data_IF_332806530467
#
_entry.id   IF_332806530467
#
_cell.length_a   1.000
_cell.length_b   1.000
_cell.length_c   1.000
_cell.angle_alpha   90.00
_cell.angle_beta   90.00
_cell.angle_gamma   90.00
#
_symmetry.space_group_name_H-M   'P 1'
#
loop_
_entity.id
_entity.type
_entity.pdbx_description
1 polymer ?
#
# COMPACT_ATOMS: atom_id res chain seq x y z
N UNK A 1 -26.84 3.19 -26.06
CA UNK A 1 -25.33 2.70 -25.90
C UNK A 1 -24.88 3.42 -24.40
N UNK A 2 -24.60 2.14 -23.27
CA UNK A 2 -24.33 2.88 -22.01
C UNK A 2 -22.72 3.69 -22.60
N UNK A 3 -22.86 4.69 -22.41
CA UNK A 3 -21.51 5.50 -21.89
C UNK A 3 -20.29 4.60 -21.24
N UNK A 4 -19.05 4.24 -22.25
CA UNK A 4 -17.94 3.54 -21.64
C UNK A 4 -17.62 4.32 -20.68
N UNK A 5 -17.68 3.92 -19.36
CA UNK A 5 -16.76 4.51 -18.65
C UNK A 5 -15.57 4.36 -18.53
N UNK A 6 -14.78 5.36 -17.48
CA UNK A 6 -12.97 4.84 -17.93
C UNK A 6 -13.73 3.84 -16.26
N UNK A 7 -11.95 3.53 -16.31
CA UNK A 7 -12.00 2.23 -15.71
C UNK A 7 -11.01 2.77 -14.61
N UNK A 8 -11.59 3.06 -13.58
CA UNK A 8 -10.76 3.54 -12.19
C UNK A 8 -10.89 2.69 -10.75
N UNK A 9 -9.74 2.72 -9.84
CA UNK A 9 -9.78 1.23 -8.56
C UNK A 9 -10.61 2.47 -7.78
N UNK A 10 -11.83 1.75 -7.25
CA UNK A 10 -12.68 2.56 -6.46
C UNK A 10 -12.20 2.26 -4.84
N UNK A 11 -10.84 1.46 -4.58
CA UNK A 11 -10.48 1.25 -3.51
C UNK A 11 -10.02 2.28 -2.28
N UNK A 12 -10.51 3.37 -1.50
CA UNK A 12 -10.21 4.40 -1.25
C UNK A 12 -8.57 3.86 -0.52
N UNK A 13 -8.30 2.89 0.56
CA UNK A 13 -7.43 2.44 0.89
C UNK A 13 -6.32 1.92 -0.39
N UNK A 14 -6.41 1.61 -1.58
CA UNK A 14 -5.21 1.40 -2.17
C UNK A 14 -4.57 2.78 -2.74
N UNK A 15 -5.41 3.72 -3.18
CA UNK A 15 -4.41 5.10 -2.92
C UNK A 15 -4.22 5.38 -1.68
N UNK A 16 -4.27 5.76 -1.02
CA UNK A 16 -3.24 5.73 0.15
C UNK A 16 -2.14 4.52 0.61
N UNK A 17 -2.11 3.83 0.08
CA UNK A 17 -1.03 2.76 0.10
C UNK A 17 -0.66 2.75 -1.51
N UNK A 18 -0.58 3.40 -2.37
CA UNK A 18 0.14 3.88 -3.45
C UNK A 18 1.26 5.11 -3.33
N UNK A 19 0.55 5.69 -2.26
CA UNK A 19 1.57 6.96 -2.32
C UNK A 19 2.07 7.13 -0.87
N UNK A 20 1.19 6.66 0.29
CA UNK A 20 2.00 6.98 1.55
C UNK A 20 3.64 6.03 1.65
N UNK A 21 3.90 4.80 1.26
CA UNK A 21 4.96 4.59 1.29
C UNK A 21 5.87 4.65 0.49
N UNK A 22 5.62 5.21 -0.46
CA UNK A 22 5.99 5.94 -1.90
C UNK A 22 6.84 7.72 -1.13
N UNK A 23 5.93 8.48 -0.29
CA UNK A 23 6.35 9.41 0.24
C UNK A 23 6.99 9.22 1.16
N UNK A 24 6.91 8.14 2.12
CA UNK A 24 7.78 8.07 2.74
C UNK A 24 9.51 7.61 2.62
N UNK A 25 9.45 6.72 1.49
CA UNK A 25 10.83 6.41 0.64
C UNK A 25 11.48 7.76 0.48
N UNK A 26 10.58 8.56 -0.69
CA UNK A 26 11.01 9.94 -1.12
C UNK A 26 11.67 10.74 0.19
N UNK A 27 11.08 11.05 1.28
CA UNK A 27 11.74 11.49 2.55
C UNK A 27 12.62 10.88 3.32
N UNK A 28 12.88 10.10 3.50
CA UNK A 28 13.95 8.99 3.81
C UNK A 28 15.60 9.21 3.32
N UNK A 29 15.19 9.12 1.60
CA UNK A 29 16.75 9.90 0.82
C UNK A 29 15.76 11.01 0.84
N UNK A 30 16.82 11.80 -0.48
CA UNK A 30 16.40 13.07 -1.17
C UNK A 30 15.43 13.02 -1.86
N UNK A 31 14.18 14.55 -1.92
CA UNK A 31 13.73 14.72 -2.91
C UNK A 31 14.22 14.91 -4.28
N UNK A 32 13.38 14.84 -5.08
CA UNK A 32 13.92 15.06 -6.65
C UNK A 32 13.09 14.85 -7.86
N UNK A 33 12.81 15.45 -9.29
CA UNK A 33 12.35 15.49 -9.86
C UNK A 33 12.22 14.40 -10.35
N UNK A 34 13.07 13.31 -10.31
CA UNK A 34 13.18 11.97 -11.01
C UNK A 34 11.84 11.13 -10.14
N UNK A 35 11.74 11.56 -8.85
CA UNK A 35 10.56 11.16 -8.22
C UNK A 35 8.78 11.67 -8.83
N UNK A 36 8.77 12.22 -9.74
CA UNK A 36 7.38 12.50 -10.83
C UNK A 36 7.52 11.33 -11.78
N UNK A 37 8.33 11.34 -12.49
CA UNK A 37 7.81 10.26 -13.86
C UNK A 37 7.71 9.14 -12.85
N UNK A 38 8.63 8.58 -11.97
CA UNK A 38 8.84 7.69 -11.13
C UNK A 38 6.95 7.27 -10.18
N UNK A 39 6.57 8.31 -9.64
CA UNK A 39 5.21 8.17 -9.19
C UNK A 39 4.16 7.84 -10.15
N UNK A 40 4.32 8.82 -11.35
CA UNK A 40 3.25 8.45 -12.38
C UNK A 40 3.05 6.93 -12.44
N UNK A 41 4.48 6.82 -13.33
CA UNK A 41 4.56 5.26 -13.63
C UNK A 41 4.31 4.35 -13.20
N UNK A 42 4.54 4.47 -11.34
CA UNK A 42 4.12 4.09 -10.25
C UNK A 42 2.69 3.53 -10.30
N UNK A 43 1.69 4.92 -10.06
CA UNK A 43 0.31 5.17 -10.03
C UNK A 43 -0.59 4.36 -11.29
N UNK A 44 0.36 4.68 -12.03
CA UNK A 44 -0.07 4.23 -13.75
C UNK A 44 -0.13 2.18 -13.32
N UNK A 45 1.07 2.11 -13.08
CA UNK A 45 0.53 0.33 -12.63
C UNK A 45 -0.58 0.08 -12.04
N UNK A 46 -0.36 0.76 -10.94
CA UNK A 46 -1.61 0.78 -10.29
C UNK A 46 -2.99 0.61 -10.85
N UNK A 47 -3.04 1.73 -11.44
CA UNK A 47 -4.30 1.85 -12.09
C UNK A 47 -4.56 0.79 -13.17
N UNK A 48 -3.36 0.12 -13.66
CA UNK A 48 -3.47 -1.24 -14.77
C UNK A 48 -3.75 -2.19 -13.98
N UNK A 49 -3.52 -2.62 -12.88
CA UNK A 49 -3.56 -3.56 -12.45
C UNK A 49 -5.03 -4.06 -12.15
N UNK A 50 -6.02 -3.13 -11.87
CA UNK A 50 -7.38 -3.24 -11.68
C UNK A 50 -8.08 -3.87 -12.77
N UNK A 51 -8.26 -3.27 -14.19
CA UNK A 51 -8.62 -3.85 -15.02
C UNK A 51 -8.16 -5.06 -15.45
N UNK A 52 -6.71 -5.37 -15.32
CA UNK A 52 -6.31 -6.66 -15.31
C UNK A 52 -6.52 -7.91 -14.48
N UNK A 53 -6.98 -7.51 -13.16
CA UNK A 53 -7.44 -8.55 -12.41
C UNK A 53 -9.06 -8.72 -13.01
N UNK A 54 -9.70 -7.68 -13.03
CA UNK A 54 -11.17 -7.64 -13.52
C UNK A 54 -11.73 -8.49 -15.03
N UNK A 55 -10.75 -8.32 -15.71
CA UNK A 55 -10.51 -9.13 -17.23
C UNK A 55 -10.52 -10.54 -16.77
N UNK A 56 -9.70 -11.26 -15.81
CA UNK A 56 -9.84 -12.71 -15.32
C UNK A 56 -11.32 -13.01 -14.81
N UNK A 57 -12.15 -12.24 -14.31
CA UNK A 57 -13.31 -12.67 -13.49
C UNK A 57 -14.78 -12.06 -14.90
N UNK A 58 -14.46 -11.25 -15.36
CA UNK A 58 -15.47 -10.86 -15.68
C UNK A 58 -15.43 -11.18 -17.26
N UNK A 59 -15.61 -12.29 -17.68
CA UNK A 59 -15.35 -12.81 -19.57
C UNK A 59 -16.29 -11.91 -20.18
N UNK A 60 -17.24 -11.41 -20.05
CA UNK A 60 -18.22 -10.59 -20.73
C UNK A 60 -17.74 -9.41 -21.49
N UNK A 61 -17.01 -8.42 -20.36
CA UNK A 61 -16.72 -7.35 -20.91
C UNK A 61 -14.64 -7.64 -20.98
N UNK A 62 -14.34 -8.62 -21.32
CA UNK A 62 -12.85 -8.95 -21.22
C UNK A 62 -12.34 -7.99 -21.95
N UNK A 63 -12.75 -7.81 -23.04
CA UNK A 63 -11.78 -6.72 -23.96
C UNK A 63 -11.99 -5.28 -23.68
N UNK A 64 -12.74 -5.03 -23.04
CA UNK A 64 -13.06 -3.62 -21.92
C UNK A 64 -12.42 -3.26 -21.42
N UNK A 65 -11.89 -4.24 -20.07
CA UNK A 65 -11.06 -4.31 -19.57
C UNK A 65 -9.73 -4.31 -19.62
N UNK A 66 -9.22 -5.28 -20.66
CA UNK A 66 -7.75 -5.35 -21.13
C UNK A 66 -7.47 -4.32 -22.09
N UNK A 67 -8.27 -3.60 -23.00
CA UNK A 67 -8.12 -2.36 -23.31
C UNK A 67 -7.49 -1.08 -22.15
N UNK A 68 -8.58 -0.85 -20.98
CA UNK A 68 -7.85 0.16 -20.25
C UNK A 68 -6.62 0.01 -19.50
N UNK A 69 -6.34 -1.94 -19.02
CA UNK A 69 -5.45 -2.30 -18.18
C UNK A 69 -4.36 -2.04 -19.19
N UNK A 70 -4.15 -2.11 -20.90
CA UNK A 70 -2.89 -2.11 -21.72
C UNK A 70 -2.65 -0.52 -21.84
N UNK A 71 -3.74 0.48 -21.89
CA UNK A 71 -3.44 2.06 -21.94
C UNK A 71 -2.66 2.38 -20.86
N UNK A 72 -3.05 2.30 -19.18
CA UNK A 72 -2.59 2.11 -18.50
C UNK A 72 -1.17 1.69 -18.39
N UNK A 73 -0.85 0.36 -18.47
CA UNK A 73 0.17 -0.10 -18.84
C UNK A 73 1.32 0.41 -19.54
N UNK A 74 0.62 1.24 -20.66
CA UNK A 74 1.41 1.72 -22.13
C UNK A 74 1.99 3.00 -20.94
N UNK A 75 1.11 3.71 -20.59
CA UNK A 75 1.33 4.66 -20.31
C UNK A 75 2.59 4.86 -18.54
N UNK A 76 2.09 4.15 -17.79
CA UNK A 76 3.36 3.06 -16.67
C UNK A 76 4.40 3.19 -17.29
N UNK A 77 4.73 2.28 -18.54
CA UNK A 77 6.02 2.05 -19.16
C UNK A 77 6.88 3.24 -20.11
N UNK A 78 5.90 4.80 -20.06
CA UNK A 78 6.35 5.57 -20.76
C UNK A 78 6.91 7.00 -19.40
N UNK A 79 6.47 6.85 -18.79
CA UNK A 79 6.42 7.24 -17.39
C UNK A 79 7.81 6.51 -16.61
N UNK A 80 8.17 5.13 -16.33
CA UNK A 80 9.22 4.72 -15.99
C UNK A 80 10.09 4.74 -16.78
N UNK A 81 10.42 4.66 -18.38
CA UNK A 81 11.45 4.91 -18.60
C UNK A 81 12.87 5.72 -18.23
N UNK A 82 12.40 7.22 -18.56
CA UNK A 82 13.03 7.76 -17.61
C UNK A 82 14.12 7.55 -16.40
N UNK A 83 13.13 6.65 -15.30
CA UNK A 83 13.40 6.43 -13.84
C UNK A 83 14.39 5.40 -13.96
N UNK A 84 14.40 4.32 -15.06
CA UNK A 84 14.78 2.89 -15.36
C UNK A 84 16.15 3.32 -16.22
N UNK A 85 16.39 3.99 -16.93
CA UNK A 85 17.82 4.33 -17.49
C UNK A 85 18.92 5.94 -16.59
N UNK A 86 17.86 6.52 -15.34
CA UNK A 86 18.59 7.09 -14.78
C UNK A 86 19.18 5.90 -13.85
N UNK A 87 18.27 5.20 -13.22
CA UNK A 87 18.65 4.21 -11.85
C UNK A 87 18.02 2.67 -12.69
N UNK A 88 19.58 2.58 -12.96
CA UNK A 88 18.77 0.69 -13.72
C UNK A 88 18.47 -0.53 -12.42
N UNK A 89 19.17 0.48 -11.80
CA UNK A 89 19.30 -0.70 -10.06
C UNK A 89 17.77 -1.15 -9.72
N UNK A 90 16.40 0.04 -10.15
CA UNK A 90 15.31 -0.83 -9.93
C UNK A 90 14.79 -1.86 -10.68
N UNK A 91 15.11 -1.88 -11.50
CA UNK A 91 15.21 -3.57 -12.56
C UNK A 91 15.05 -4.38 -11.21
N UNK A 92 15.60 -4.35 -10.20
CA UNK A 92 15.38 -5.80 -9.55
C UNK A 92 14.55 -5.67 -8.79
N UNK A 93 13.95 -4.49 -8.47
CA UNK A 93 12.24 -4.85 -7.71
C UNK A 93 11.58 -5.33 -8.50
N UNK A 94 11.70 -5.68 -9.83
CA UNK A 94 10.96 -6.45 -10.80
C UNK A 94 10.52 -7.83 -10.74
N UNK A 95 11.33 -8.54 -10.59
CA UNK A 95 10.64 -9.86 -10.04
C UNK A 95 10.00 -10.29 -8.81
N UNK A 96 10.32 -9.23 -7.80
CA UNK A 96 9.75 -9.34 -6.68
C UNK A 96 8.10 -8.91 -6.65
N UNK A 97 8.09 -7.88 -7.45
CA UNK A 97 6.77 -7.25 -7.79
C UNK A 97 5.81 -8.50 -8.23
N UNK A 98 6.73 -9.18 -9.08
CA UNK A 98 6.30 -10.19 -10.25
C UNK A 98 5.75 -11.29 -9.29
N UNK A 99 6.20 -11.82 -8.07
CA UNK A 99 5.79 -12.75 -7.46
C UNK A 99 4.90 -12.05 -6.61
N UNK A 100 4.52 -11.19 -6.31
CA UNK A 100 3.89 -10.83 -5.20
C UNK A 100 2.38 -10.51 -5.74
N UNK A 101 2.63 -10.12 -7.14
CA UNK A 101 1.55 -9.91 -8.00
C UNK A 101 0.53 -11.22 -8.31
N UNK A 102 1.98 -12.26 -8.26
CA UNK A 102 1.15 -13.53 -9.05
C UNK A 102 0.51 -14.54 -7.62
N UNK A 103 0.94 -13.90 -6.55
CA UNK A 103 -0.02 -14.43 -5.56
C UNK A 103 -1.05 -13.80 -5.59
N UNK A 104 -1.20 -12.57 -5.75
CA UNK A 104 -2.65 -11.54 -5.71
C UNK A 104 -3.73 -12.24 -7.41
N UNK A 105 -2.90 -12.60 -7.85
CA UNK A 105 -3.72 -13.29 -9.35
C UNK A 105 -4.03 -14.54 -8.80
N UNK A 106 -3.09 -15.15 -8.00
CA UNK A 106 -4.08 -16.51 -7.86
C UNK A 106 -5.07 -16.49 -7.25
N UNK A 107 -4.57 -15.51 -5.98
CA UNK A 107 -6.00 -15.05 -4.76
C UNK A 107 -7.53 -14.61 -5.70
N UNK A 108 -7.28 -14.02 -6.70
CA UNK A 108 -8.04 -13.48 -7.83
C UNK A 108 -8.73 -14.73 -8.16
N UNK A 109 -8.41 -15.57 -8.92
CA UNK A 109 -8.68 -16.70 -10.06
C UNK A 109 -9.80 -17.74 -8.71
N UNK A 110 -8.94 -17.58 -7.52
CA UNK A 110 -9.55 -18.44 -6.68
C UNK A 110 -10.94 -18.37 -6.07
N UNK A 111 -11.16 -16.38 -6.72
CA UNK A 111 -11.90 -15.62 -5.30
C UNK A 111 -12.07 -15.59 -3.99
N UNK A 112 -10.72 -15.65 -3.58
CA UNK A 112 -10.37 -15.22 -2.29
C UNK A 112 -9.57 -13.92 -2.09
N UNK A 113 -9.81 -12.89 -2.80
CA UNK A 113 -9.59 -11.77 -2.82
C UNK A 113 -9.38 -11.15 -1.59
N UNK A 114 -10.46 -11.59 -0.30
CA UNK A 114 -10.83 -10.91 0.89
C UNK A 114 -9.85 -11.62 1.60
N UNK A 115 -8.82 -13.08 1.64
CA UNK A 115 -8.01 -13.12 2.30
C UNK A 115 -6.42 -12.08 2.85
N UNK A 116 -6.36 -12.87 4.25
CA UNK A 116 -5.79 -11.75 4.74
C UNK A 116 -4.25 -12.25 4.09
N UNK A 117 -3.66 -13.21 3.79
CA UNK A 117 -2.15 -13.22 2.91
C UNK A 117 -2.48 -13.00 1.82
N UNK A 118 -3.64 -12.70 1.01
CA UNK A 118 -3.58 -11.88 -0.23
C UNK A 118 -3.65 -10.10 0.49
N UNK A 119 -3.83 -9.58 1.33
CA UNK A 119 -4.03 -8.72 2.02
C UNK A 119 -2.64 -8.25 2.00
N UNK A 120 -2.06 -8.59 2.75
CA UNK A 120 -0.63 -8.76 3.22
C UNK A 120 0.37 -8.35 2.13
N UNK A 121 0.73 -9.41 1.41
CA UNK A 121 0.95 -9.73 -0.15
C UNK A 121 1.22 -8.37 -0.74
N UNK A 122 0.06 -7.70 -1.32
CA UNK A 122 -0.52 -6.27 -1.44
C UNK A 122 0.14 -5.29 -0.79
N UNK A 123 -0.06 -5.28 0.52
CA UNK A 123 0.58 -4.48 1.12
C UNK A 123 2.20 -4.39 1.04
N UNK A 124 2.88 -5.36 1.01
CA UNK A 124 4.14 -5.47 0.74
C UNK A 124 4.63 -5.31 -0.48
N UNK A 125 3.63 -5.42 -1.58
CA UNK A 125 4.08 -4.97 -2.65
C UNK A 125 4.01 -3.27 -3.01
N UNK A 126 3.16 -2.68 -1.98
CA UNK A 126 2.68 -0.94 -2.40
C UNK A 126 4.11 -0.78 -1.31
N UNK A 127 4.49 -1.62 -0.35
CA UNK A 127 5.81 -1.03 0.28
C UNK A 127 7.27 -0.92 -0.64
N UNK A 128 7.19 -1.60 -1.49
CA UNK A 128 8.25 -1.80 -2.35
C UNK A 128 8.36 -0.47 -3.31
N UNK A 129 7.28 0.47 -3.46
CA UNK A 129 7.10 1.08 -4.02
C UNK A 129 8.14 2.73 -3.06
N UNK A 130 7.79 2.40 -1.95
CA UNK A 130 8.78 2.97 -1.04
C UNK A 130 10.31 2.63 -0.94
N UNK A 131 10.82 1.52 -0.95
CA UNK A 131 12.09 1.21 -0.92
C UNK A 131 12.86 2.07 -3.30
N UNK A 132 11.48 1.86 -4.23
CA UNK A 132 12.11 2.33 -4.99
C UNK A 132 12.26 3.83 -4.98
N UNK A 133 11.26 4.30 -4.31
CA UNK A 133 11.56 5.72 -4.15
C UNK A 133 12.72 6.35 -3.19
N UNK A 134 12.76 5.34 -2.57
CA UNK A 134 14.32 6.21 -1.58
C UNK A 134 15.21 5.72 -2.52
N UNK A 135 15.46 4.70 -3.19
CA UNK A 135 16.85 4.27 -3.84
C UNK A 135 16.98 5.23 -4.91
N UNK A 136 15.80 6.04 -5.58
CA UNK A 136 16.14 7.29 -6.48
C UNK A 136 16.35 8.53 -5.88
N UNK A 137 16.15 8.49 -4.78
CA UNK A 137 16.32 9.91 -4.02
C UNK A 137 17.95 9.51 -3.34
N UNK A 138 18.73 8.75 -3.99
CA UNK A 138 19.92 8.53 -3.69
C UNK A 138 20.56 7.19 -2.48
N UNK A 139 19.54 7.01 -1.98
CA UNK A 139 19.65 5.79 -1.07
C UNK A 139 20.10 4.81 -1.85
N UNK A 140 20.56 3.89 -0.92
CA UNK A 140 20.99 2.56 -1.04
C UNK A 140 20.23 0.96 -0.82
N UNK A 141 20.98 0.19 -0.90
CA UNK A 141 20.57 -1.47 -0.40
C UNK A 141 21.32 -1.46 0.78
N UNK A 142 20.31 -0.69 2.20
CA UNK A 142 20.80 -0.40 3.30
C UNK A 142 19.81 -0.54 4.35
N UNK A 143 20.20 -0.61 5.54
CA UNK A 143 19.03 -0.70 6.85
C UNK A 143 17.86 0.41 6.60
N UNK A 144 18.24 1.50 5.71
CA UNK A 144 17.23 2.59 5.72
C UNK A 144 15.66 2.14 4.82
N UNK A 145 16.15 1.66 3.63
CA UNK A 145 15.30 0.65 2.70
C UNK A 145 14.20 -0.16 3.57
N UNK A 146 15.44 -0.88 4.17
CA UNK A 146 14.14 -1.72 4.96
C UNK A 146 13.60 -1.20 5.91
N UNK A 147 13.82 -0.06 6.73
CA UNK A 147 13.04 0.43 7.48
C UNK A 147 11.49 1.10 6.91
N UNK A 148 12.08 2.03 5.47
CA UNK A 148 10.89 2.32 4.62
C UNK A 148 9.70 1.25 4.55
N UNK A 149 10.22 0.40 3.69
CA UNK A 149 9.39 -0.68 3.97
C UNK A 149 9.23 -1.40 4.73
N UNK A 150 9.25 -1.76 5.96
CA UNK A 150 8.83 -2.56 6.92
C UNK A 150 8.01 -1.57 7.81
N UNK A 151 7.99 -0.17 8.08
CA UNK A 151 7.38 0.84 8.81
C UNK A 151 5.93 1.27 7.93
N UNK A 152 5.87 0.84 6.54
CA UNK A 152 5.39 1.04 5.55
C UNK A 152 3.83 -0.01 5.72
N UNK A 153 4.62 -1.24 5.56
CA UNK A 153 4.12 -2.84 5.79
C UNK A 153 3.53 -2.98 7.13
N UNK A 154 4.12 -2.47 8.05
CA UNK A 154 3.50 -2.53 9.87
C UNK A 154 2.16 -1.56 9.73
N UNK A 155 2.23 -0.12 9.32
CA UNK A 155 1.15 0.78 9.07
C UNK A 155 0.12 -0.03 8.64
N UNK A 156 0.08 -0.42 6.90
CA UNK A 156 -1.18 -0.77 6.46
C UNK A 156 -1.96 -1.98 7.15
N UNK A 157 -0.82 -2.56 7.43
CA UNK A 157 -1.16 -4.40 8.09
C UNK A 157 -1.84 -3.79 9.52
N UNK A 158 -1.55 -3.14 10.49
CA UNK A 158 -2.92 -2.15 11.17
C UNK A 158 -3.76 -1.78 10.66
N UNK A 159 -4.33 -1.33 9.61
CA UNK A 159 -5.35 -0.69 9.09
C UNK A 159 -5.78 -2.12 8.42
N UNK A 160 -5.28 -3.01 7.71
CA UNK A 160 -6.14 -3.77 7.60
C UNK A 160 -6.77 -4.27 8.54
N UNK A 161 -6.16 -5.45 9.96
CA UNK A 161 -6.89 -5.32 10.99
C UNK A 161 -7.74 -4.61 11.13
N UNK A 162 -7.76 -3.56 11.66
CA UNK A 162 -8.72 -2.62 12.10
C UNK A 162 -9.92 -2.58 10.59
N UNK A 163 -9.96 -1.84 9.67
CA UNK A 163 -11.08 -2.32 8.40
C UNK A 163 -11.90 -3.62 8.85
N UNK A 164 -10.98 -4.77 8.68
CA UNK A 164 -11.70 -5.89 8.79
C UNK A 164 -12.85 -6.04 10.22
N UNK A 165 -12.05 -5.32 11.37
CA UNK A 165 -12.25 -5.19 12.43
C UNK A 165 -14.26 -4.47 12.37
N UNK A 166 -13.88 -3.70 11.96
CA UNK A 166 -15.12 -2.98 11.72
C UNK A 166 -16.23 -2.70 10.63
N UNK A 167 -15.73 -4.01 9.26
CA UNK A 167 -16.70 -4.30 8.57
C UNK A 167 -17.36 -6.22 8.78
N UNK A 168 -16.20 -6.76 8.40
CA UNK A 168 -16.30 -8.16 7.71
C UNK A 168 -16.44 -8.97 9.42
N UNK A 169 -15.35 -8.62 10.17
CA UNK A 169 -14.90 -9.44 11.45
C UNK A 169 -15.74 -8.22 12.71
N UNK A 170 -16.56 -7.70 12.57
CA UNK A 170 -16.76 -7.12 13.81
C UNK A 170 -17.41 -7.66 14.65
N UNK A 171 -18.09 -8.80 14.50
CA UNK A 171 -18.59 -9.99 15.58
C UNK A 171 -17.63 -10.74 16.10
N UNK A 172 -17.23 -11.10 15.67
CA UNK A 172 -15.60 -11.97 15.84
C UNK A 172 -15.04 -11.56 17.04
N UNK A 173 -14.98 -12.53 17.92
CA UNK A 173 -14.37 -11.60 19.16
C UNK A 173 -12.90 -11.97 19.36
N UNK A 174 -12.39 -12.97 18.50
CA UNK A 174 -10.97 -13.53 18.16
C UNK A 174 -10.14 -12.45 16.90
N UNK A 175 -11.04 -12.05 16.47
CA UNK A 175 -10.03 -10.94 15.32
C UNK A 175 -10.28 -9.70 15.99
N UNK A 176 -11.55 -9.20 16.56
CA UNK A 176 -11.28 -8.15 17.71
C UNK A 176 -9.99 -8.20 18.91
N UNK A 177 -9.94 -9.46 19.46
CA UNK A 177 -8.57 -9.30 20.46
C UNK A 177 -7.02 -9.35 19.37
N UNK A 178 -7.26 -9.96 18.16
CA UNK A 178 -6.10 -10.06 17.52
C UNK A 178 -5.91 -8.46 17.32
N UNK A 179 -6.79 -7.44 16.69
CA UNK A 179 -6.76 -6.74 16.33
C UNK A 179 -5.89 -5.61 17.49
N UNK A 180 -6.77 -5.60 18.55
CA UNK A 180 -6.11 -4.91 19.66
C UNK A 180 -4.89 -5.63 20.34
N UNK A 181 -4.20 -6.71 20.08
CA UNK A 181 -3.41 -7.25 20.37
C UNK A 181 -1.82 -6.67 19.68
N UNK A 182 -2.35 -6.85 18.27
CA UNK A 182 -1.41 -6.14 17.01
C UNK A 182 -0.87 -4.36 17.43
N UNK A 183 -2.12 -3.81 17.86
CA UNK A 183 -1.72 -2.38 18.03
C UNK A 183 -1.49 -2.36 19.61
N UNK A 184 -1.25 -3.11 20.52
CA UNK A 184 -0.25 -3.27 22.05
C UNK A 184 1.12 -3.54 21.51
N UNK A 185 0.97 -4.56 20.55
CA UNK A 185 2.35 -5.43 20.80
C UNK A 185 3.59 -4.23 19.31
N UNK A 186 2.73 -4.01 18.62
CA UNK A 186 3.52 -3.21 17.85
C UNK A 186 4.15 -1.58 18.39
N UNK A 187 3.84 -0.87 18.93
CA UNK A 187 4.73 -0.10 19.73
C UNK A 187 5.67 -0.77 20.97
N UNK A 188 5.45 -2.10 21.65
CA UNK A 188 6.64 -2.63 22.00
C UNK A 188 7.66 -3.53 21.16
N UNK A 189 7.65 -3.53 19.96
CA UNK A 189 8.22 -4.27 19.26
C UNK A 189 9.47 -2.88 18.80
N UNK A 190 8.55 -1.65 18.29
CA UNK A 190 9.11 -0.68 17.85
C UNK A 190 10.13 -0.27 18.58
N UNK A 191 9.76 0.14 20.20
CA UNK A 191 10.45 0.42 21.41
C UNK A 191 11.82 -0.49 21.71
N UNK A 192 11.62 -1.90 21.78
CA UNK A 192 12.86 -3.01 21.87
C UNK A 192 13.79 -3.02 20.55
N UNK A 193 12.86 -2.72 19.36
CA UNK A 193 13.80 -2.57 18.05
C UNK A 193 14.68 -1.21 18.07
N UNK A 194 14.53 -0.24 19.09
CA UNK A 194 15.12 0.42 18.69
C UNK A 194 14.34 2.00 18.44
N UNK A 195 13.79 2.31 18.02
CA UNK A 195 12.51 3.62 17.07
C UNK A 195 11.73 3.24 18.29
N UNK A 196 11.63 3.94 19.33
CA UNK A 196 10.87 4.34 20.45
C UNK A 196 9.73 5.70 19.82
N UNK A 197 10.42 6.82 19.20
CA UNK A 197 9.91 8.06 18.49
C UNK A 197 9.04 7.56 17.24
N UNK A 198 9.13 6.47 16.58
CA UNK A 198 8.51 5.76 15.68
C UNK A 198 6.67 5.24 16.10
N UNK A 199 6.78 5.26 17.39
CA UNK A 199 5.32 4.77 18.15
C UNK A 199 4.41 5.89 17.77
N UNK A 200 5.14 7.78 17.89
CA UNK A 200 4.09 8.37 17.47
C UNK A 200 3.45 8.32 16.50
N UNK A 201 3.95 7.97 15.18
CA UNK A 201 3.64 7.41 13.74
C UNK A 201 1.99 6.66 13.72
N UNK A 202 2.47 5.35 14.41
CA UNK A 202 1.02 4.15 15.19
C UNK A 202 -0.10 4.83 16.23
N UNK A 203 0.16 6.02 16.99
CA UNK A 203 0.22 6.11 17.88
C UNK A 203 -2.14 6.19 17.32
N UNK A 204 -2.10 7.17 16.74
CA UNK A 204 -3.36 7.60 16.00
C UNK A 204 -4.17 6.18 15.48
N UNK A 205 -3.54 5.01 14.75
CA UNK A 205 -3.81 3.57 14.72
C UNK A 205 -4.03 3.00 15.51
N UNK A 206 -3.46 2.62 16.52
CA UNK A 206 -3.73 2.32 17.89
C UNK A 206 -5.28 2.90 18.50
N UNK A 207 -4.85 4.04 18.58
CA UNK A 207 -6.25 5.11 19.29
C UNK A 207 -7.65 4.09 18.73
N UNK A 208 -7.61 4.42 17.33
CA UNK A 208 -8.73 4.04 16.55
C UNK A 208 -8.79 2.73 16.84
N UNK A 209 -8.36 1.61 16.70
CA UNK A 209 -8.62 0.21 16.91
C UNK A 209 -8.66 0.00 18.36
N UNK A 210 -8.61 0.53 19.23
CA UNK A 210 -9.30 0.13 20.34
C UNK A 210 -10.71 1.20 21.00
N UNK A 211 -10.53 2.43 20.26
CA UNK A 211 -12.12 2.72 19.90
C UNK A 211 -12.69 2.41 19.06
N UNK A 212 -12.93 2.07 17.90
CA UNK A 212 -13.90 1.26 17.21
C UNK A 212 -13.72 0.01 16.53
N UNK A 213 -12.75 -0.51 16.96
CA UNK A 213 -12.94 -2.36 16.92
C UNK A 213 -13.98 -3.15 17.37
N UNK A 214 -14.99 -3.40 16.43
CA UNK A 214 -16.26 -3.95 16.94
C UNK A 214 -17.82 -3.57 16.98
N UNK A 215 -17.11 -1.95 16.35
CA UNK A 215 -18.08 -0.86 16.50
C UNK A 215 -18.98 -1.08 14.69
N UNK A 216 -20.04 -0.75 14.71
CA UNK A 216 -20.86 -0.45 13.18
C UNK A 216 -19.85 1.10 12.89
N UNK A 217 -19.80 1.13 11.41
CA UNK A 217 -19.30 2.04 11.25
C UNK A 217 -19.44 2.37 9.57
N UNK A 218 -19.94 3.64 9.16
CA UNK A 218 -20.08 3.88 7.51
C UNK A 218 -18.98 3.76 6.84
N UNK A 219 -18.97 3.64 5.49
CA UNK A 219 -17.66 4.09 4.86
C UNK A 219 -16.68 5.13 4.88
N UNK A 220 -17.77 6.14 4.58
CA UNK A 220 -17.75 7.18 4.48
C UNK A 220 -16.52 7.82 5.82
N UNK A 221 -16.68 7.49 6.93
CA UNK A 221 -16.27 7.50 8.22
C UNK A 221 -15.16 6.99 8.36
N UNK A 222 -15.28 5.56 7.50
CA UNK A 222 -13.88 4.58 7.98
C UNK A 222 -12.72 5.52 7.09
N UNK A 223 -13.51 5.78 6.10
CA UNK A 223 -12.29 6.13 4.86
C UNK A 223 -11.38 7.87 5.48
N UNK A 224 -12.05 8.20 6.00
CA UNK A 224 -11.92 9.70 7.08
C UNK A 224 -10.68 9.27 7.68
N UNK A 225 -11.37 8.32 8.85
CA UNK A 225 -9.87 7.73 10.07
C UNK A 225 -9.02 7.37 9.55
N UNK A 226 -8.88 6.25 8.50
CA UNK A 226 -8.00 5.91 7.67
C UNK A 226 -7.13 6.81 6.83
N UNK A 227 -7.83 7.83 6.51
CA UNK A 227 -6.82 9.71 5.71
C UNK A 227 -5.89 9.83 7.00
N UNK A 228 -6.71 10.34 7.74
CA UNK A 228 -6.10 10.96 8.69
C UNK A 228 -5.09 10.24 9.65
N UNK A 229 -5.24 8.84 9.69
CA UNK A 229 -3.88 8.30 10.07
C UNK A 229 -3.00 8.46 9.23
N UNK A 230 -3.28 8.17 7.99
CA UNK A 230 -2.32 8.07 7.10
C UNK A 230 -1.20 9.28 6.93
N UNK A 231 -1.81 10.60 6.96
CA UNK A 231 -1.55 11.66 7.29
C UNK A 231 -0.44 12.10 8.28
N UNK A 232 -0.97 11.44 9.47
CA UNK A 232 -0.23 11.57 10.79
C UNK A 232 0.81 10.28 10.66
N UNK A 233 1.04 9.29 10.24
CA UNK A 233 1.72 8.63 9.83
C UNK A 233 3.12 8.78 9.42
N UNK A 234 2.69 9.67 7.90
CA UNK A 234 3.47 10.17 6.90
C UNK A 234 4.12 11.17 7.90
N UNK A 235 3.29 12.31 8.60
CA UNK A 235 4.71 13.50 9.33
C UNK A 235 5.21 12.64 10.20
N UNK A 236 5.17 11.91 10.98
CA UNK A 236 5.62 11.22 12.19
C UNK A 236 6.92 10.13 11.65
N UNK A 237 6.42 9.39 11.12
CA UNK A 237 7.87 8.79 10.07
C UNK A 237 8.57 9.58 9.66
N UNK A 238 8.41 10.81 8.42
CA UNK A 238 9.29 11.39 7.63
C UNK A 238 10.64 12.05 8.79
N UNK A 239 9.57 12.80 10.10
CA UNK A 239 10.59 13.43 11.31
C UNK A 239 11.32 12.25 12.42
N UNK A 240 10.92 10.73 12.40
CA UNK A 240 12.10 10.15 12.88
C UNK A 240 12.52 9.41 12.03
N UNK A 241 12.02 8.98 10.82
CA UNK A 241 13.09 7.64 10.36
C UNK A 241 14.50 7.88 9.91
N UNK A 242 15.11 8.83 10.07
CA UNK A 242 16.21 8.91 9.93
C UNK A 242 17.21 9.44 11.49
N UNK A 243 16.35 8.91 12.51
CA UNK A 243 17.02 9.40 14.14
C UNK A 243 16.39 7.67 14.34
#
# INVERSE_FOLDING_TARGET
MKKRKIVIPHEHGGWAMVSVPFLLGMFAGKPQLMHLPLFMGWLFLYMSSYPFLQSMKNKANRRHWLKWGTIYGLLAACCLVPSLFSHPALLYFGPILLALLSVNIWHTRHKSERALLNDLCAILLFSIGGAAAYLVGGGGWDRMMVSVVLFSFLYFTSSVFFVKAIFRERENKRWIAYTRAYHVLLPLVLWVAGHPWMILAYAFSAARAFVFAGKPMRPSKAGIIEIVGAVQFVIFSAMFIQR
#
